data_IF_859582859272
#
_entry.id   IF_859582859272
#
_cell.length_a   1.000
_cell.length_b   1.000
_cell.length_c   1.000
_cell.angle_alpha   90.00
_cell.angle_beta   90.00
_cell.angle_gamma   90.00
#
_symmetry.space_group_name_H-M   'P 1'
#
loop_
_entity.id
_entity.type
_entity.pdbx_description
1 polymer ?
#
# COMPACT_ATOMS: atom_id res chain seq x y z
N UNK A 1 3.82 -3.71 5.24
CA UNK A 1 4.00 -3.80 6.88
C UNK A 1 2.99 -4.25 7.42
N UNK A 2 1.57 -3.34 7.24
CA UNK A 2 0.24 -4.15 8.10
C UNK A 2 0.28 -5.14 7.62
N UNK A 3 0.59 -6.05 6.85
CA UNK A 3 0.54 -7.53 6.34
C UNK A 3 1.03 -9.09 7.01
N UNK A 4 2.51 -8.49 8.11
CA UNK A 4 3.22 -9.13 8.62
C UNK A 4 2.41 -9.94 9.79
N UNK A 5 1.52 -8.64 10.38
CA UNK A 5 1.07 -8.55 11.49
C UNK A 5 -0.31 -9.14 11.69
N UNK A 6 -1.38 -8.86 10.40
CA UNK A 6 -2.34 -9.74 10.38
C UNK A 6 -2.04 -11.00 9.96
N UNK A 7 -0.46 -11.51 9.01
CA UNK A 7 -0.13 -13.01 9.26
C UNK A 7 -0.21 -13.55 10.24
N UNK A 8 0.28 -12.99 11.32
CA UNK A 8 0.62 -13.56 12.60
C UNK A 8 -0.25 -14.05 13.28
N UNK A 9 -1.04 -12.79 13.27
CA UNK A 9 -2.47 -13.33 13.67
C UNK A 9 -3.72 -14.58 12.92
N UNK A 10 -3.22 -14.83 11.75
CA UNK A 10 -3.77 -15.09 11.09
C UNK A 10 -3.37 -16.81 11.23
N UNK A 11 -2.02 -16.94 11.82
CA UNK A 11 -1.34 -18.24 11.86
C UNK A 11 -1.29 -18.74 13.68
N UNK A 12 -1.66 -17.78 14.78
CA UNK A 12 -1.96 -17.70 15.66
C UNK A 12 -3.30 -18.25 15.66
N UNK A 13 -4.35 -17.76 14.95
CA UNK A 13 -5.80 -18.83 14.57
C UNK A 13 -5.50 -19.91 13.98
N UNK A 14 -4.94 -19.98 13.60
CA UNK A 14 -4.87 -21.22 12.66
C UNK A 14 -4.16 -22.83 13.70
N UNK A 15 -3.17 -22.14 13.94
CA UNK A 15 -2.49 -22.95 15.16
C UNK A 15 -3.74 -23.57 16.17
N UNK A 16 -4.26 -22.63 16.97
CA UNK A 16 -5.13 -22.77 17.87
C UNK A 16 -6.70 -23.76 17.55
N UNK A 17 -6.67 -23.48 16.47
CA UNK A 17 -7.96 -24.16 15.24
C UNK A 17 -7.04 -26.02 15.51
N UNK A 18 -5.97 -25.62 14.76
CA UNK A 18 -5.35 -27.49 14.52
C UNK A 18 -5.71 -27.75 16.20
N UNK A 19 -4.72 -27.32 16.95
CA UNK A 19 -4.69 -27.69 18.71
C UNK A 19 -6.40 -27.90 18.98
N UNK A 20 -7.35 -27.25 18.97
CA UNK A 20 -8.74 -28.03 19.48
C UNK A 20 -9.27 -28.93 18.56
N UNK A 21 -8.72 -29.02 17.14
CA UNK A 21 -9.28 -30.10 16.54
C UNK A 21 -8.54 -31.26 16.60
N UNK A 22 -7.00 -31.06 16.90
CA UNK A 22 -6.39 -32.45 17.52
C UNK A 22 -6.91 -33.07 18.84
N UNK A 23 -7.50 -32.00 20.23
CA UNK A 23 -7.38 -32.58 20.93
C UNK A 23 -9.18 -32.86 20.97
N UNK A 24 -10.17 -32.61 20.54
CA UNK A 24 -10.93 -33.42 20.37
C UNK A 24 -10.89 -35.25 19.25
N UNK A 25 -10.10 -34.79 19.03
CA UNK A 25 -9.92 -36.33 18.33
C UNK A 25 -9.12 -37.31 19.16
N UNK A 26 -8.17 -36.65 19.79
CA UNK A 26 -7.47 -37.24 21.01
C UNK A 26 -8.24 -38.00 22.52
N UNK A 27 -9.36 -37.30 22.97
CA UNK A 27 -10.49 -38.04 23.51
C UNK A 27 -11.08 -39.14 23.29
N UNK A 28 -10.95 -39.50 21.58
CA UNK A 28 -11.83 -40.42 21.19
C UNK A 28 -10.62 -41.31 20.99
N UNK A 29 -9.92 -41.07 20.08
CA UNK A 29 -8.42 -42.27 19.96
C UNK A 29 -8.34 -43.23 20.94
N UNK A 30 -7.79 -44.43 19.91
CA UNK A 30 -7.70 -45.70 20.73
C UNK A 30 -6.59 -45.90 21.93
N UNK A 31 -6.81 -45.64 23.42
CA UNK A 31 -5.62 -46.34 23.99
C UNK A 31 -4.33 -47.06 23.55
N UNK A 32 -3.29 -46.86 24.20
CA UNK A 32 -1.87 -47.57 23.59
C UNK A 32 -1.43 -46.67 22.05
N UNK A 33 -0.55 -47.41 21.30
CA UNK A 33 0.68 -46.60 20.47
C UNK A 33 0.47 -48.17 19.12
N UNK A 34 0.66 -47.81 18.08
CA UNK A 34 1.35 -48.91 17.06
C UNK A 34 2.30 -48.69 16.81
N UNK A 35 2.97 -50.55 16.95
CA UNK A 35 4.08 -50.89 16.99
C UNK A 35 3.97 -51.85 15.90
N UNK A 36 5.22 -52.07 15.34
CA UNK A 36 6.13 -52.87 14.03
C UNK A 36 6.75 -54.15 14.39
N UNK A 37 6.80 -55.29 14.19
CA UNK A 37 7.95 -55.75 13.99
C UNK A 37 7.75 -56.41 12.46
N UNK A 38 9.09 -56.15 12.36
CA UNK A 38 9.92 -56.49 10.99
C UNK A 38 10.33 -58.58 10.60
N UNK A 39 9.53 -59.02 10.00
CA UNK A 39 10.48 -60.58 9.53
C UNK A 39 10.82 -60.59 8.69
N UNK A 40 11.45 -61.66 7.82
CA UNK A 40 12.31 -61.24 6.79
C UNK A 40 11.40 -61.58 5.74
N UNK A 41 9.93 -62.42 5.27
CA UNK A 41 9.22 -62.39 4.90
C UNK A 41 7.51 -61.57 4.84
N UNK A 42 7.46 -60.80 5.86
CA UNK A 42 6.05 -59.94 6.02
C UNK A 42 6.42 -59.11 7.37
N UNK A 43 5.47 -57.84 7.25
CA UNK A 43 5.46 -57.26 8.44
C UNK A 43 4.52 -57.51 9.47
N UNK A 44 4.35 -57.13 10.26
CA UNK A 44 3.00 -57.43 11.55
C UNK A 44 3.05 -56.33 12.38
N UNK A 45 1.63 -56.02 12.60
CA UNK A 45 1.20 -54.60 13.43
C UNK A 45 0.51 -55.33 14.40
N UNK A 46 1.31 -54.26 15.26
CA UNK A 46 1.05 -54.49 17.14
C UNK A 46 0.17 -53.20 17.58
N UNK A 47 -0.69 -53.50 18.35
CA UNK A 47 -1.30 -52.52 19.44
C UNK A 47 -0.52 -52.98 20.77
N UNK A 48 0.12 -51.91 21.03
CA UNK A 48 0.94 -52.14 22.57
C UNK A 48 -0.13 -50.78 23.68
N UNK A 49 -0.76 -51.55 24.76
CA UNK A 49 -1.35 -50.54 25.77
C UNK A 49 -0.41 -50.75 26.77
N UNK A 50 -0.28 -49.86 27.65
CA UNK A 50 0.15 -49.68 29.11
C UNK A 50 -1.16 -49.70 29.99
N UNK A 51 -1.72 -50.84 30.49
CA UNK A 51 -2.17 -51.43 31.88
C UNK A 51 -1.66 -51.38 33.02
N UNK A 52 -2.13 -50.79 34.11
CA UNK A 52 -2.17 -51.04 35.20
C UNK A 52 -2.86 -52.32 35.83
N UNK A 53 -1.90 -53.46 36.13
CA UNK A 53 -2.76 -54.45 36.76
C UNK A 53 -2.07 -55.09 38.04
N UNK A 54 -2.75 -54.45 39.72
CA UNK A 54 -2.28 -54.64 40.84
C UNK A 54 -0.96 -53.89 41.23
N UNK A 55 -1.13 -52.47 40.77
CA UNK A 55 -0.12 -52.04 41.01
C UNK A 55 1.39 -51.90 40.10
N UNK A 56 1.17 -52.50 39.18
CA UNK A 56 2.48 -53.08 38.36
C UNK A 56 1.96 -53.09 36.54
N UNK A 57 2.87 -52.01 36.16
CA UNK A 57 2.76 -51.69 34.74
C UNK A 57 2.97 -53.48 34.20
N UNK A 58 2.02 -53.37 33.11
CA UNK A 58 1.74 -54.51 32.33
C UNK A 58 1.59 -54.16 30.90
N UNK A 59 2.52 -54.43 30.04
CA UNK A 59 2.52 -53.98 28.38
C UNK A 59 0.95 -55.40 27.62
N UNK A 60 0.39 -54.67 27.06
CA UNK A 60 -0.59 -55.81 26.74
C UNK A 60 -0.10 -55.58 24.92
N UNK A 61 0.04 -56.54 24.39
CA UNK A 61 0.37 -56.81 23.16
C UNK A 61 -0.20 -57.31 22.38
N UNK A 62 -1.50 -56.82 21.03
CA UNK A 62 -2.26 -57.64 20.24
C UNK A 62 -1.88 -57.30 18.82
N UNK A 63 -1.87 -58.56 18.30
CA UNK A 63 -1.16 -58.46 16.98
C UNK A 63 -2.59 -57.72 16.32
N UNK A 64 -2.50 -56.69 15.52
CA UNK A 64 -3.75 -56.24 14.39
C UNK A 64 -3.41 -56.27 13.26
N UNK A 65 -2.59 -56.95 12.38
CA UNK A 65 -2.10 -57.06 11.21
C UNK A 65 -3.20 -57.29 10.12
N UNK A 66 -4.12 -57.83 10.26
CA UNK A 66 -5.70 -58.20 9.66
C UNK A 66 -6.74 -56.79 9.74
N UNK A 67 -6.67 -55.52 11.06
CA UNK A 67 -7.50 -54.85 11.50
C UNK A 67 -6.89 -53.73 10.97
N UNK A 68 -6.94 -53.35 9.88
CA UNK A 68 -6.67 -51.92 8.90
C UNK A 68 -7.10 -50.36 9.37
N UNK A 69 -8.46 -50.82 10.15
CA UNK A 69 -9.16 -49.41 10.98
C UNK A 69 -8.30 -49.21 12.13
N UNK A 70 -8.09 -50.16 12.83
CA UNK A 70 -7.13 -49.98 14.22
C UNK A 70 -5.92 -49.39 13.98
N UNK A 71 -5.21 -49.96 13.04
CA UNK A 71 -3.93 -49.33 11.99
C UNK A 71 -4.36 -48.19 11.86
N UNK A 72 -4.91 -47.81 10.94
CA UNK A 72 -5.20 -46.21 10.62
C UNK A 72 -5.77 -45.21 11.74
N UNK A 73 -6.50 -45.82 12.74
CA UNK A 73 -6.66 -44.90 13.79
C UNK A 73 -5.48 -44.53 15.12
N UNK A 74 -4.62 -45.81 14.98
CA UNK A 74 -3.65 -45.56 15.98
C UNK A 74 -2.68 -44.84 15.01
N UNK A 75 -2.34 -44.62 13.88
CA UNK A 75 -1.40 -44.24 12.62
C UNK A 75 -2.05 -42.95 13.05
N UNK A 76 -3.13 -42.27 13.06
CA UNK A 76 -3.25 -41.04 13.23
C UNK A 76 -3.53 -40.34 14.47
N UNK A 77 -3.62 -41.29 15.23
CA UNK A 77 -3.41 -40.60 17.22
C UNK A 77 -1.83 -40.26 16.83
N UNK A 78 -1.02 -41.37 15.82
CA UNK A 78 0.83 -40.29 16.62
C UNK A 78 0.64 -39.01 15.88
N UNK A 79 0.49 -39.10 14.29
CA UNK A 79 0.40 -37.45 13.59
C UNK A 79 -0.35 -36.69 14.88
N UNK A 80 -1.55 -36.91 15.54
CA UNK A 80 -2.35 -35.70 16.23
C UNK A 80 -1.23 -35.31 17.29
N UNK A 81 -0.67 -36.22 17.85
CA UNK A 81 0.23 -36.38 19.01
C UNK A 81 1.38 -35.26 18.49
N UNK A 82 1.79 -35.56 17.13
CA UNK A 82 3.09 -34.93 16.84
C UNK A 82 2.51 -33.46 16.20
N UNK A 83 1.40 -33.02 16.02
CA UNK A 83 0.34 -31.72 15.52
C UNK A 83 0.50 -30.70 16.66
N UNK A 84 0.26 -31.45 17.90
CA UNK A 84 -0.11 -30.94 19.45
C UNK A 84 0.95 -30.99 19.71
N UNK A 85 2.26 -31.65 19.69
CA UNK A 85 3.53 -31.06 20.41
C UNK A 85 4.17 -29.92 19.52
N UNK A 86 3.66 -29.77 18.45
CA UNK A 86 4.56 -28.82 17.50
C UNK A 86 3.36 -27.26 17.87
N UNK A 87 2.38 -27.61 17.64
CA UNK A 87 1.36 -26.59 18.02
C UNK A 87 1.91 -25.62 19.10
N UNK A 88 1.89 -26.57 20.11
CA UNK A 88 1.86 -26.05 21.21
C UNK A 88 3.40 -25.24 21.65
N UNK A 89 4.75 -25.59 20.80
CA UNK A 89 5.82 -25.06 20.59
C UNK A 89 5.88 -24.03 19.82
N UNK A 90 5.03 -23.77 18.62
CA UNK A 90 4.90 -22.78 18.01
C UNK A 90 4.41 -21.57 18.39
N UNK A 91 2.77 -22.03 18.92
CA UNK A 91 1.93 -21.15 19.56
C UNK A 91 2.85 -19.92 20.45
N UNK A 92 3.43 -20.38 21.36
CA UNK A 92 4.36 -19.96 22.59
C UNK A 92 5.59 -19.00 22.01
N UNK A 93 5.94 -19.10 20.41
CA UNK A 93 6.48 -18.61 20.16
C UNK A 93 6.06 -17.57 19.10
N UNK A 94 4.98 -17.95 18.61
CA UNK A 94 3.76 -16.86 17.84
C UNK A 94 3.91 -15.91 18.88
N UNK A 95 3.27 -15.98 20.13
CA UNK A 95 2.56 -15.07 20.68
C UNK A 95 3.70 -14.49 21.15
N UNK A 96 4.38 -14.86 21.76
CA UNK A 96 5.71 -13.94 22.17
C UNK A 96 6.49 -12.88 20.78
N UNK A 97 6.08 -13.08 19.85
CA UNK A 97 6.64 -12.17 18.48
C UNK A 97 5.32 -11.12 18.29
N UNK A 98 3.85 -11.85 18.74
CA UNK A 98 3.23 -10.97 18.52
C UNK A 98 2.83 -9.43 19.84
N UNK A 99 3.84 -10.17 20.55
CA UNK A 99 4.15 -9.33 22.24
C UNK A 99 5.02 -8.32 21.46
N UNK A 100 5.97 -8.53 21.12
CA UNK A 100 7.62 -7.74 21.05
C UNK A 100 7.45 -7.67 19.76
N UNK A 101 7.01 -7.93 18.61
CA UNK A 101 7.01 -7.30 17.62
C UNK A 101 6.64 -5.79 17.16
N UNK A 102 7.53 -4.96 16.73
CA UNK A 102 7.20 -3.26 16.61
C UNK A 102 7.13 -3.56 14.92
N UNK A 103 5.96 -3.02 14.17
CA UNK A 103 6.15 -2.81 12.79
C UNK A 103 6.90 -1.12 12.94
N UNK A 104 7.38 -1.50 11.76
CA UNK A 104 8.40 -0.57 11.41
C UNK A 104 7.57 0.94 10.76
N UNK A 105 6.81 1.69 11.12
CA UNK A 105 6.39 2.79 10.83
C UNK A 105 7.04 3.86 10.85
N UNK A 106 7.72 4.89 10.00
CA UNK A 106 8.12 5.70 10.14
C UNK A 106 7.51 7.14 10.11
N UNK A 107 6.47 7.27 9.98
CA UNK A 107 5.62 8.65 10.00
C UNK A 107 4.74 7.85 11.64
N UNK A 108 4.84 6.95 12.03
CA UNK A 108 4.12 6.83 13.68
C UNK A 108 5.48 7.33 14.25
N UNK A 109 6.53 6.35 13.89
CA UNK A 109 7.92 6.78 14.78
C UNK A 109 7.90 8.20 15.01
N UNK A 110 8.23 8.93 14.02
CA UNK A 110 8.00 10.58 13.81
C UNK A 110 6.62 11.15 14.72
N UNK A 111 5.59 11.03 14.64
CA UNK A 111 4.79 10.45 15.85
C UNK A 111 4.89 11.21 17.17
N UNK A 112 5.64 9.72 17.74
CA UNK A 112 5.81 9.30 18.84
C UNK A 112 7.05 10.42 19.39
N UNK A 113 7.81 10.62 18.77
CA UNK A 113 8.95 11.90 18.95
C UNK A 113 8.70 13.02 19.71
N UNK A 114 9.67 13.55 20.77
CA UNK A 114 9.59 14.54 21.48
C UNK A 114 9.41 15.65 20.56
N UNK A 115 8.55 16.88 20.80
CA UNK A 115 7.61 18.23 19.79
C UNK A 115 9.12 18.60 19.03
N UNK A 116 10.21 19.06 19.81
CA UNK A 116 11.49 19.18 19.41
C UNK A 116 11.97 18.56 18.30
N UNK A 117 11.57 17.52 17.88
CA UNK A 117 12.24 16.76 16.77
C UNK A 117 10.78 16.58 15.64
N UNK A 118 9.62 16.60 16.42
CA UNK A 118 8.44 16.67 15.31
C UNK A 118 8.55 18.19 14.55
N UNK A 119 9.10 19.43 15.26
CA UNK A 119 9.02 20.88 14.59
C UNK A 119 9.86 20.19 13.79
N UNK A 120 11.15 19.95 13.69
CA UNK A 120 12.08 20.06 12.87
C UNK A 120 12.27 18.87 11.59
N UNK A 121 11.81 17.88 11.87
CA UNK A 121 11.05 17.14 10.73
C UNK A 121 9.74 17.74 9.68
N UNK A 122 9.15 18.89 10.53
CA UNK A 122 7.68 19.64 9.65
C UNK A 122 8.92 20.41 9.22
N UNK A 123 9.61 21.53 9.82
CA UNK A 123 10.68 22.22 8.59
C UNK A 123 11.55 21.66 7.41
N UNK A 124 11.61 20.48 8.30
CA UNK A 124 12.43 19.50 6.62
C UNK A 124 11.95 19.06 5.48
N UNK A 125 10.39 19.12 5.67
CA UNK A 125 9.36 18.72 4.82
C UNK A 125 9.12 19.83 4.06
N UNK A 126 8.84 21.18 4.85
CA UNK A 126 8.05 22.14 4.16
C UNK A 126 9.52 22.70 3.56
N UNK A 127 10.81 22.36 3.68
CA UNK A 127 12.01 23.07 3.34
C UNK A 127 12.07 22.12 1.89
N UNK A 128 11.81 20.83 1.80
CA UNK A 128 11.94 20.14 0.48
C UNK A 128 10.99 20.38 -0.32
N UNK A 129 9.44 20.34 -0.29
CA UNK A 129 8.94 20.79 -1.06
C UNK A 129 8.76 22.26 -1.58
N UNK A 130 9.55 23.20 -0.70
CA UNK A 130 10.02 24.75 -1.04
C UNK A 130 10.79 24.85 -2.17
N UNK A 131 12.50 23.75 -1.80
CA UNK A 131 13.25 23.57 -2.88
C UNK A 131 12.78 23.31 -4.33
N UNK A 132 11.66 22.16 -4.35
CA UNK A 132 11.41 21.30 -5.34
C UNK A 132 10.69 22.77 -6.36
N UNK A 133 9.54 23.24 -5.40
CA UNK A 133 8.75 24.27 -6.37
C UNK A 133 9.75 25.11 -6.75
N UNK A 134 10.86 25.89 -6.21
CA UNK A 134 11.39 27.05 -6.84
C UNK A 134 12.60 26.28 -7.65
N UNK A 135 12.93 25.01 -7.83
CA UNK A 135 13.96 24.64 -8.88
C UNK A 135 13.25 24.68 -10.48
N UNK A 136 14.05 25.07 -10.63
CA UNK A 136 14.08 25.11 -12.47
C UNK A 136 13.33 24.25 -13.39
N UNK A 137 12.09 24.36 -13.55
CA UNK A 137 11.75 23.22 -14.42
C UNK A 137 11.24 23.23 -16.12
N UNK A 138 11.19 21.99 -16.76
CA UNK A 138 11.22 22.02 -17.88
C UNK A 138 9.06 22.51 -18.29
N UNK A 139 8.80 23.47 -18.82
CA UNK A 139 7.94 23.82 -18.71
C UNK A 139 7.27 23.41 -20.54
N UNK A 140 6.00 22.93 -20.95
CA UNK A 140 5.38 23.55 -21.84
C UNK A 140 5.43 24.54 -22.70
N UNK A 141 5.76 24.28 -24.14
CA UNK A 141 6.64 25.75 -24.63
C UNK A 141 4.94 26.98 -24.83
N UNK A 142 5.15 28.39 -24.57
CA UNK A 142 4.36 28.87 -24.78
C UNK A 142 3.18 29.27 -25.88
N UNK A 143 2.32 28.95 -25.84
CA UNK A 143 1.69 29.08 -27.45
C UNK A 143 0.34 30.62 -26.97
N UNK A 144 0.40 31.13 -27.68
CA UNK A 144 -0.45 32.48 -27.70
C UNK A 144 -2.00 32.15 -28.38
N UNK A 145 -1.71 31.28 -28.95
CA UNK A 145 -3.33 31.06 -29.68
C UNK A 145 -4.00 30.29 -28.16
N UNK A 146 -3.47 29.10 -27.29
CA UNK A 146 -3.73 28.28 -26.90
C UNK A 146 -3.91 28.65 -25.31
N UNK A 147 -2.72 29.39 -24.80
CA UNK A 147 -2.34 30.50 -23.63
C UNK A 147 -3.09 31.22 -23.34
N UNK A 148 -4.49 31.53 -23.01
CA UNK A 148 -5.26 32.45 -23.14
C UNK A 148 -6.08 33.11 -21.87
N UNK A 149 -6.02 32.12 -21.25
CA UNK A 149 -6.89 32.85 -19.80
C UNK A 149 -5.98 32.84 -18.42
N UNK A 150 -5.94 33.80 -18.34
CA UNK A 150 -5.26 34.47 -17.04
C UNK A 150 -5.16 34.30 -15.45
N UNK A 151 -4.71 33.29 -15.16
CA UNK A 151 -5.15 33.03 -13.34
C UNK A 151 -4.98 34.18 -12.33
N UNK A 152 -5.11 34.12 -11.40
CA UNK A 152 -5.54 35.44 -10.45
C UNK A 152 -3.58 35.93 -9.99
N UNK A 153 -2.97 34.95 -10.49
CA UNK A 153 -1.48 35.60 -10.30
C UNK A 153 -0.32 35.55 -11.44
N UNK A 154 -1.52 35.37 -12.56
CA UNK A 154 -1.05 36.15 -14.23
C UNK A 154 -0.54 35.37 -14.78
N UNK A 155 -0.13 33.70 -14.30
CA UNK A 155 -0.12 32.90 -15.31
C UNK A 155 -0.52 32.62 -16.27
N UNK A 156 -0.65 32.41 -17.65
CA UNK A 156 -1.58 32.51 -18.82
C UNK A 156 -1.51 30.49 -18.81
N UNK A 157 -2.82 30.46 -19.04
CA UNK A 157 -3.41 28.45 -18.88
C UNK A 157 -4.43 28.70 -20.55
N UNK A 158 -4.55 27.59 -20.35
CA UNK A 158 -5.23 26.72 -21.60
C UNK A 158 -6.39 27.06 -21.86
N UNK A 159 -7.27 26.83 -20.80
CA UNK A 159 -8.68 26.47 -20.81
C UNK A 159 -9.42 27.63 -19.52
N UNK A 160 -10.30 27.70 -19.58
CA UNK A 160 -11.36 28.14 -18.66
C UNK A 160 -10.76 27.18 -17.35
N UNK A 161 -11.45 25.63 -17.56
CA UNK A 161 -11.32 24.66 -16.23
C UNK A 161 -9.97 24.68 -15.88
N UNK A 162 -8.86 25.25 -16.47
CA UNK A 162 -7.34 25.12 -15.75
C UNK A 162 -7.06 26.12 -15.05
N UNK A 163 -8.00 27.36 -15.76
CA UNK A 163 -7.60 28.58 -15.21
C UNK A 163 -8.31 28.45 -13.79
N UNK A 164 -9.62 27.74 -13.59
CA UNK A 164 -10.31 27.63 -11.74
C UNK A 164 -9.64 26.65 -11.27
N UNK A 165 -8.97 26.04 -11.87
CA UNK A 165 -8.35 24.56 -11.05
C UNK A 165 -6.69 25.08 -10.68
N UNK A 166 -6.20 26.02 -11.29
CA UNK A 166 -5.00 26.90 -10.95
C UNK A 166 -5.46 27.97 -9.68
N UNK A 167 -6.55 28.12 -10.21
CA UNK A 167 -6.73 29.23 -8.97
C UNK A 167 -6.93 28.37 -7.72
N UNK A 168 -7.89 27.64 -7.93
CA UNK A 168 -8.56 27.08 -6.71
C UNK A 168 -7.36 26.66 -5.30
N UNK A 169 -6.24 25.91 -6.58
CA UNK A 169 -4.86 25.53 -5.73
C UNK A 169 -4.49 26.28 -5.13
N UNK A 170 -3.73 27.84 -5.89
CA UNK A 170 -3.32 28.89 -5.02
C UNK A 170 -3.62 29.27 -4.26
N UNK A 171 -5.15 29.36 -4.22
CA UNK A 171 -6.00 29.92 -2.85
C UNK A 171 -6.20 28.98 -2.34
N UNK A 172 -5.61 27.69 -1.43
CA UNK A 172 -5.34 26.74 -0.71
C UNK A 172 -3.95 26.89 -0.70
N UNK A 173 -3.26 27.16 -1.26
CA UNK A 173 -1.49 27.29 -0.78
C UNK A 173 -0.94 26.13 -1.16
N UNK A 174 -1.60 24.82 -2.30
CA UNK A 174 -0.91 23.76 -2.97
C UNK A 174 0.23 24.09 -3.92
N UNK A 175 1.37 24.17 -3.14
CA UNK A 175 2.51 24.10 -4.43
C UNK A 175 2.51 23.05 -5.46
N UNK A 176 2.38 23.66 -7.01
CA UNK A 176 2.00 23.22 -7.59
C UNK A 176 3.32 23.83 -9.03
N UNK A 177 3.79 23.03 -10.04
CA UNK A 177 3.77 23.66 -10.94
C UNK A 177 2.73 23.25 -12.19
N UNK A 178 3.06 24.02 -13.34
CA UNK A 178 1.41 24.34 -14.24
C UNK A 178 2.69 23.40 -16.08
N UNK A 179 2.07 22.68 -16.19
CA UNK A 179 2.48 21.87 -17.44
C UNK A 179 3.86 21.67 -17.43
N UNK A 180 4.34 20.84 -16.32
CA UNK A 180 5.60 20.67 -16.14
C UNK A 180 5.60 19.01 -17.00
N UNK A 181 7.38 19.24 -17.45
CA UNK A 181 7.75 18.47 -18.43
C UNK A 181 7.85 17.24 -17.47
N UNK A 182 7.02 15.58 -18.11
CA UNK A 182 7.02 14.17 -17.46
C UNK A 182 7.62 13.76 -18.51
N UNK A 183 9.11 13.37 -18.06
CA UNK A 183 9.92 12.30 -18.95
C UNK A 183 9.74 11.05 -18.38
N UNK A 184 9.29 10.26 -19.47
CA UNK A 184 8.67 9.12 -19.09
C UNK A 184 10.03 7.45 -19.99
N UNK A 185 10.40 6.66 -19.20
CA UNK A 185 11.42 5.56 -19.58
C UNK A 185 10.64 4.36 -19.97
N UNK A 186 9.79 3.72 -19.53
CA UNK A 186 9.02 2.74 -19.37
C UNK A 186 8.38 2.72 -20.96
N UNK A 187 8.22 1.88 -21.38
CA UNK A 187 7.04 1.68 -22.82
C UNK A 187 7.98 2.07 -23.95
N UNK A 188 8.43 3.35 -23.77
CA UNK A 188 9.32 4.01 -24.99
C UNK A 188 9.36 5.54 -23.83
N UNK A 189 11.05 5.79 -24.65
CA UNK A 189 11.40 6.99 -24.24
C UNK A 189 10.83 8.09 -24.57
N UNK A 190 10.70 8.93 -23.97
CA UNK A 190 9.41 10.52 -24.67
C UNK A 190 9.22 11.45 -23.26
N UNK A 191 8.74 12.40 -23.79
CA UNK A 191 7.93 13.60 -22.83
C UNK A 191 6.60 13.88 -23.03
N UNK A 192 6.02 14.17 -22.27
CA UNK A 192 4.28 14.36 -22.09
C UNK A 192 4.55 16.34 -20.81
N UNK A 193 3.28 16.88 -20.94
CA UNK A 193 3.59 17.79 -19.83
C UNK A 193 2.12 17.37 -19.19
N UNK A 194 2.29 17.70 -17.42
CA UNK A 194 1.25 17.20 -16.98
C UNK A 194 1.02 18.73 -16.84
N UNK A 195 -0.76 18.37 -16.36
CA UNK A 195 -1.65 20.03 -16.71
C UNK A 195 -1.43 21.01 -15.32
N UNK A 196 -1.04 19.97 -13.86
CA UNK A 196 -0.33 19.92 -12.68
C UNK A 196 0.26 19.31 -12.04
N UNK A 197 2.01 19.25 -11.76
CA UNK A 197 2.42 19.06 -10.76
C UNK A 197 2.52 18.93 -9.29
N UNK A 198 2.01 18.31 -8.68
CA UNK A 198 2.00 18.84 -6.59
C UNK A 198 3.31 17.98 -6.54
N UNK A 199 3.76 18.75 -5.44
CA UNK A 199 4.67 18.33 -4.85
C UNK A 199 4.65 18.21 -3.13
N UNK A 200 4.57 16.98 -3.23
CA UNK A 200 4.13 16.50 -1.44
C UNK A 200 5.12 16.33 -0.71
N UNK A 201 4.65 16.53 0.82
CA UNK A 201 5.84 16.95 1.95
C UNK A 201 6.66 15.57 2.31
N UNK A 202 6.32 14.35 1.76
CA UNK A 202 6.59 12.96 1.92
C UNK A 202 7.48 12.71 0.27
N UNK A 203 8.02 13.77 -0.48
CA UNK A 203 9.17 14.00 -1.42
C UNK A 203 8.13 13.44 -2.92
N UNK A 204 6.95 12.75 -2.62
CA UNK A 204 6.12 12.22 -3.79
C UNK A 204 5.86 13.31 -4.50
N UNK A 205 5.17 12.96 -5.80
CA UNK A 205 4.51 13.58 -6.70
C UNK A 205 3.10 13.41 -6.64
N UNK A 206 2.00 14.36 -6.94
CA UNK A 206 0.57 13.82 -7.15
C UNK A 206 0.57 14.82 -8.79
N UNK A 207 0.17 13.76 -9.49
CA UNK A 207 -0.07 14.44 -11.13
C UNK A 207 -1.81 14.88 -10.93
N UNK A 208 -2.34 16.10 -11.15
CA UNK A 208 -3.65 16.37 -11.62
C UNK A 208 -3.70 16.75 -12.83
N UNK A 209 -4.62 15.69 -13.69
CA UNK A 209 -4.44 15.77 -15.04
C UNK A 209 -6.83 16.27 -15.60
N UNK A 210 -6.75 17.27 -15.81
CA UNK A 210 -8.11 17.73 -16.81
C UNK A 210 -8.37 17.37 -18.00
N UNK A 211 -9.41 16.72 -18.37
CA UNK A 211 -9.92 16.63 -19.87
C UNK A 211 -10.96 17.04 -20.51
N UNK A 212 -11.08 18.03 -20.93
CA UNK A 212 -11.71 18.98 -21.29
C UNK A 212 -12.89 19.28 -22.27
N UNK A 213 -11.61 18.53 -24.20
CA UNK A 213 -12.05 18.10 -24.86
C UNK A 213 -12.60 17.18 -25.02
N UNK A 214 -13.57 16.34 -24.67
CA UNK A 214 -14.28 15.34 -24.99
C UNK A 214 -14.67 14.91 -25.87
N UNK A 215 -15.54 16.12 -26.45
CA UNK A 215 -16.02 15.43 -27.89
C UNK A 215 -15.34 15.51 -29.34
N UNK A 216 -14.19 15.75 -28.92
CA UNK A 216 -12.98 15.51 -30.15
C UNK A 216 -12.13 14.06 -30.02
N UNK A 217 -12.44 13.07 -30.83
CA UNK A 217 -12.10 11.68 -30.68
C UNK A 217 -10.66 11.82 -31.09
N UNK A 218 -9.42 12.84 -31.53
CA UNK A 218 -8.54 12.92 -31.80
C UNK A 218 -7.77 12.97 -30.09
N UNK A 219 -8.46 14.08 -29.27
CA UNK A 219 -8.26 14.47 -28.39
C UNK A 219 -8.24 13.40 -27.26
N UNK A 220 -9.60 12.76 -27.39
CA UNK A 220 -9.30 11.30 -26.29
C UNK A 220 -8.41 10.36 -26.50
N UNK A 221 -8.16 10.03 -27.76
CA UNK A 221 -7.65 9.25 -28.23
C UNK A 221 -5.87 9.56 -27.34
N UNK A 222 -5.28 10.67 -28.01
CA UNK A 222 -3.89 11.05 -27.50
C UNK A 222 -3.57 11.31 -25.58
N UNK A 223 -5.25 11.76 -25.31
CA UNK A 223 -5.30 11.36 -23.70
C UNK A 223 -5.22 10.55 -23.20
N UNK A 224 -5.98 9.33 -23.48
CA UNK A 224 -5.57 7.79 -23.26
C UNK A 224 -4.56 7.39 -23.60
N UNK A 225 -3.81 7.56 -24.54
CA UNK A 225 -2.07 7.43 -24.70
C UNK A 225 -1.02 7.95 -23.36
N UNK A 226 -1.69 9.10 -23.07
CA UNK A 226 -0.96 10.23 -21.91
C UNK A 226 -1.08 9.10 -20.56
N UNK A 227 -3.09 8.78 -20.25
CA UNK A 227 -3.16 8.18 -19.06
C UNK A 227 -2.08 6.71 -19.17
N UNK A 228 -1.92 6.18 -19.75
CA UNK A 228 -1.41 4.66 -19.94
C UNK A 228 0.30 5.13 -19.80
N UNK A 229 0.40 6.44 -20.54
CA UNK A 229 2.39 6.37 -20.46
C UNK A 229 2.32 6.93 -18.62
N UNK A 230 1.45 7.86 -18.12
CA UNK A 230 1.16 7.46 -16.44
C UNK A 230 1.19 6.73 -15.89
N UNK A 231 0.45 5.43 -15.90
CA UNK A 231 0.37 4.09 -15.15
C UNK A 231 1.90 2.84 -15.39
N UNK A 232 2.03 3.40 -16.15
CA UNK A 232 3.41 2.59 -16.60
C UNK A 232 4.36 3.35 -16.19
N UNK A 233 4.26 4.23 -15.80
CA UNK A 233 5.38 4.54 -15.16
C UNK A 233 5.29 4.78 -13.53
N UNK A 234 4.17 4.41 -12.94
CA UNK A 234 3.86 4.69 -11.67
C UNK A 234 3.09 5.38 -11.23
N UNK A 235 2.30 6.07 -11.92
CA UNK A 235 0.75 7.08 -11.56
C UNK A 235 -0.72 6.21 -11.18
N UNK A 236 -0.74 6.47 -10.38
CA UNK A 236 -2.04 5.07 -10.55
C UNK A 236 -3.23 5.93 -9.63
N UNK A 237 -4.41 6.08 -10.00
CA UNK A 237 -5.71 6.45 -9.77
C UNK A 237 -5.89 6.25 -8.42
N UNK A 238 -6.26 7.39 -7.49
CA UNK A 238 -6.67 6.91 -6.07
C UNK A 238 -5.37 6.93 -5.26
N UNK A 239 -4.46 7.04 -5.87
CA UNK A 239 -2.99 7.07 -5.01
C UNK A 239 -2.12 8.80 -5.34
N UNK A 240 -1.59 8.29 -6.67
CA UNK A 240 -0.63 10.04 -7.05
C UNK A 240 -1.16 10.10 -7.97
N UNK A 241 -2.33 10.22 -8.59
CA UNK A 241 -2.70 10.38 -9.96
C UNK A 241 -4.44 10.72 -10.03
N UNK A 242 -4.88 12.23 -10.35
CA UNK A 242 -6.52 12.72 -10.11
C UNK A 242 -6.30 12.69 -11.79
N UNK A 243 -7.74 12.35 -11.96
CA UNK A 243 -8.18 12.95 -13.13
C UNK A 243 -9.55 13.37 -13.15
N UNK A 244 -9.72 14.48 -14.13
CA UNK A 244 -10.74 15.46 -13.99
C UNK A 244 -11.14 15.66 -15.14
N UNK A 245 -12.84 15.88 -15.60
CA UNK A 245 -13.25 16.07 -16.64
C UNK A 245 -14.22 17.20 -17.23
N UNK A 246 -14.48 17.69 -17.97
CA UNK A 246 -15.75 18.65 -18.36
C UNK A 246 -16.74 17.73 -18.66
N UNK A 247 -18.34 18.45 -18.01
CA UNK A 247 -19.37 17.60 -18.47
C UNK A 247 -19.28 17.75 -20.00
N UNK A 248 -20.56 16.89 -20.11
CA UNK A 248 -21.36 16.84 -21.89
C UNK A 248 -21.66 18.02 -22.26
N UNK A 249 -21.54 19.45 -21.28
CA UNK A 249 -21.80 20.78 -21.84
C UNK A 249 -20.52 21.59 -21.74
N UNK A 250 -19.48 20.92 -22.02
CA UNK A 250 -17.80 21.98 -20.92
C UNK A 250 -17.96 22.90 -20.17
N UNK A 251 -18.93 22.27 -18.87
CA UNK A 251 -18.39 23.22 -17.95
C UNK A 251 -17.46 21.76 -16.91
N UNK A 252 -17.65 22.47 -15.65
CA UNK A 252 -16.48 21.72 -14.46
C UNK A 252 -16.65 22.55 -13.55
N UNK A 253 -17.38 21.71 -12.60
CA UNK A 253 -17.79 22.16 -11.30
C UNK A 253 -16.58 22.61 -10.11
N UNK A 254 -16.72 23.80 -10.04
CA UNK A 254 -15.86 24.36 -8.75
C UNK A 254 -16.00 23.37 -7.60
N UNK A 255 -17.34 23.37 -7.24
CA UNK A 255 -17.35 22.43 -6.48
C UNK A 255 -16.70 20.82 -5.98
N UNK A 256 -16.79 20.26 -7.13
CA UNK A 256 -15.86 19.30 -7.45
C UNK A 256 -14.45 19.51 -6.81
N UNK A 257 -13.62 20.36 -7.83
CA UNK A 257 -12.34 20.75 -7.29
C UNK A 257 -12.11 21.08 -5.92
N UNK A 258 -12.96 21.32 -5.00
CA UNK A 258 -12.90 22.03 -4.09
C UNK A 258 -13.09 20.59 -3.05
N UNK A 259 -13.75 19.69 -2.95
CA UNK A 259 -14.08 18.64 -2.80
C UNK A 259 -13.05 17.43 -3.06
N UNK A 260 -12.42 17.66 -3.61
CA UNK A 260 -10.80 16.62 -4.15
C UNK A 260 -10.07 17.25 -3.47
N UNK A 261 -9.62 18.48 -3.76
CA UNK A 261 -8.85 19.02 -2.80
C UNK A 261 -8.25 19.27 -1.42
N UNK A 262 -9.57 19.33 -0.65
CA UNK A 262 -9.81 18.60 1.34
C UNK A 262 -10.07 17.01 1.07
N UNK A 263 -10.13 16.57 0.25
CA UNK A 263 -10.21 15.27 0.84
C UNK A 263 -9.16 14.06 0.22
N UNK A 264 -8.64 14.65 -1.07
CA UNK A 264 -7.55 13.97 -1.34
C UNK A 264 -5.89 14.62 -1.67
N UNK A 265 -6.21 16.02 -1.14
CA UNK A 265 -4.55 17.05 -1.58
C UNK A 265 -4.35 16.91 -0.24
N UNK A 266 -5.18 17.91 0.58
CA UNK A 266 -5.15 18.57 1.44
C UNK A 266 -4.39 17.62 2.90
N UNK A 267 -5.25 16.72 3.48
CA UNK A 267 -4.81 15.28 4.29
C UNK A 267 -3.38 14.56 3.86
N UNK A 268 -2.40 14.55 2.48
CA UNK A 268 -1.78 14.78 2.46
C UNK A 268 -0.11 15.83 2.94
N UNK A 269 -0.46 16.74 3.04
CA UNK A 269 0.51 17.89 3.18
C UNK A 269 0.43 17.86 5.35
N UNK A 270 0.32 17.19 5.61
CA UNK A 270 0.40 16.78 7.11
C UNK A 270 1.14 18.15 7.86
N UNK A 271 0.05 19.32 7.94
CA UNK A 271 0.12 20.32 8.48
C UNK A 271 1.27 21.64 7.97
N UNK A 272 2.14 21.01 6.82
CA UNK A 272 2.89 21.74 5.91
C UNK A 272 2.49 22.62 4.79
N UNK A 273 2.22 24.22 5.42
CA UNK A 273 2.06 25.35 4.70
C UNK A 273 3.02 26.03 4.10
N UNK A 274 2.56 25.95 2.94
CA UNK A 274 3.85 26.87 1.70
C UNK A 274 3.14 28.08 1.81
N UNK A 275 4.19 29.06 1.62
CA UNK A 275 3.59 31.22 1.27
C UNK A 275 3.87 30.61 0.10
N UNK A 276 2.73 31.47 -0.42
CA UNK A 276 2.05 31.68 -1.63
C UNK A 276 3.26 32.29 -2.54
N UNK A 277 3.40 32.98 -2.44
CA UNK A 277 4.62 33.97 -2.97
C UNK A 277 5.83 33.02 -3.46
N UNK A 278 6.07 31.64 -2.49
CA UNK A 278 7.03 31.11 -3.36
C UNK A 278 5.90 30.06 -4.49
N UNK A 279 5.12 30.36 -4.31
CA UNK A 279 4.38 29.22 -5.60
C UNK A 279 4.44 30.32 -6.86
N UNK A 280 3.94 31.81 -6.61
CA UNK A 280 4.44 32.83 -7.42
C UNK A 280 5.94 32.61 -7.98
N UNK A 281 6.81 32.43 -7.40
CA UNK A 281 8.35 32.49 -7.65
C UNK A 281 8.71 31.03 -8.28
N UNK A 282 7.95 30.20 -7.65
CA UNK A 282 8.25 28.89 -8.69
C UNK A 282 7.31 28.94 -10.43
N UNK A 283 6.54 29.13 -10.20
CA UNK A 283 5.90 29.36 -11.64
C UNK A 283 6.33 30.30 -12.55
N UNK A 284 6.59 31.04 -11.79
CA UNK A 284 7.75 32.51 -12.69
C UNK A 284 9.08 32.56 -12.13
N UNK A 285 9.86 31.59 -12.59
CA UNK A 285 10.93 31.62 -12.03
C UNK A 285 11.89 33.15 -13.46
N UNK A 286 12.37 34.11 -12.63
CA UNK A 286 12.36 35.44 -12.95
C UNK A 286 12.54 35.11 -14.70
N UNK A 287 11.72 35.86 -15.42
CA UNK A 287 12.16 36.18 -16.89
C UNK A 287 12.93 37.80 -16.94
N UNK A 288 14.01 37.74 -15.78
CA UNK A 288 14.52 38.91 -15.69
C UNK A 288 15.70 38.95 -16.24
N UNK A 289 16.02 38.49 -17.20
CA UNK A 289 17.40 38.32 -18.16
C UNK A 289 17.12 38.25 -19.84
N UNK A 290 16.24 39.19 -19.77
CA UNK A 290 15.51 38.76 -22.05
C UNK A 290 15.07 40.22 -22.07
N UNK A 291 15.39 40.99 -21.28
CA UNK A 291 15.23 42.44 -21.40
C UNK A 291 16.39 43.13 -20.86
N UNK A 292 17.47 43.51 -22.05
CA UNK A 292 18.46 44.28 -21.63
C UNK A 292 18.87 44.45 -23.11
#
# INVERSE_FOLDING_TARGET
MRDFTKALEQEVKRTNKLLETSGRFMESAPKGHLSIRKRVHQISYYWEIDEKRKGRRHNRQINITKDKNMILKLTEKAIQKEVNRRCNRNLKVLEKLQDSYQPLDVAEIAKGLPPKYQNVLLMRKKRLVEERLTAPYSKCPFNEKYHTHETDYGELVRSKSEQILANTLFAYGIPFHYEEEFLYTVGNRGRIYSDFTIFLPDGKILIWEHLGLLNSEKYCYDNVKKLNIYQMNGFSLGDNFIITMDDNKGNFSSGVINEIIKTQILPLFDGVKIDRQKIIAGIRPMQAALHR
#
